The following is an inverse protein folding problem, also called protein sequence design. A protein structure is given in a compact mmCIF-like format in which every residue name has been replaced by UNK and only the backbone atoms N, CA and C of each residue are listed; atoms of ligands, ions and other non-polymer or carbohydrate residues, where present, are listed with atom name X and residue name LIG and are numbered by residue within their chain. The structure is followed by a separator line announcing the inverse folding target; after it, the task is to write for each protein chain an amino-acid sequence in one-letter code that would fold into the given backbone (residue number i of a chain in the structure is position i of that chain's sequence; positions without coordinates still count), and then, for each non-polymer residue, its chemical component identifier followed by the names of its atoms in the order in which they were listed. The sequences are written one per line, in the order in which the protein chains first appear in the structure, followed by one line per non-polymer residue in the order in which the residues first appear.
data_IF_633252929404
#
_entry.id   IF_633252929404
#
_cell.length_a   1.000
_cell.length_b   1.000
_cell.length_c   1.000
_cell.angle_alpha   90.00
_cell.angle_beta   90.00
_cell.angle_gamma   90.00
#
_symmetry.space_group_name_H-M   'P 1'
#
loop_
_entity.id
_entity.type
_entity.pdbx_description
1 polymer ?
#
# COMPACT_ATOMS: atom_id res chain seq x y z
N UNK A 1 -1.79 -1.27 -24.58
CA UNK A 1 -0.69 -1.52 -24.00
C UNK A 1 -0.39 -1.65 -22.55
N UNK A 2 -1.09 -2.87 -21.91
CA UNK A 2 -0.65 -2.97 -20.13
C UNK A 2 0.25 -2.82 -19.88
N UNK A 3 0.67 -1.49 -19.45
CA UNK A 3 1.79 -1.67 -18.51
C UNK A 3 2.15 -2.80 -17.66
N UNK A 4 2.69 -3.55 -17.83
CA UNK A 4 3.03 -4.88 -16.67
C UNK A 4 3.65 -3.66 -15.60
N UNK A 5 3.04 -3.23 -14.56
CA UNK A 5 3.87 -2.64 -13.31
C UNK A 5 4.50 -4.01 -12.66
N UNK A 6 5.83 -3.63 -13.20
CA UNK A 6 6.98 -4.84 -12.47
C UNK A 6 6.86 -5.18 -10.82
N UNK A 7 6.45 -3.46 -10.25
CA UNK A 7 6.51 -3.66 -9.16
C UNK A 7 5.43 -4.09 -8.03
N UNK A 8 3.90 -4.27 -8.73
CA UNK A 8 3.00 -5.12 -8.39
C UNK A 8 3.23 -6.75 -8.60
N UNK A 9 4.00 -6.79 -9.48
CA UNK A 9 3.97 -7.97 -9.64
C UNK A 9 5.59 -8.93 -9.23
N UNK A 10 6.07 -8.32 -8.53
CA UNK A 10 7.21 -8.56 -7.23
C UNK A 10 6.95 -8.82 -5.70
N UNK A 11 5.37 -8.43 -5.64
CA UNK A 11 4.38 -8.66 -4.85
C UNK A 11 3.74 -9.59 -4.43
N UNK A 12 3.31 -10.23 -5.82
CA UNK A 12 2.40 -10.95 -5.96
C UNK A 12 2.71 -12.15 -5.44
N UNK A 13 4.20 -12.49 -5.84
CA UNK A 13 5.01 -13.80 -4.73
C UNK A 13 4.69 -14.43 -3.66
N UNK A 14 3.88 -13.07 -2.97
CA UNK A 14 3.87 -13.03 -1.01
C UNK A 14 2.62 -13.30 -0.97
N UNK A 15 2.40 -14.33 -0.61
CA UNK A 15 1.20 -15.27 0.18
C UNK A 15 0.73 -13.84 1.39
N UNK A 16 -0.66 -13.60 1.34
CA UNK A 16 -1.00 -12.78 2.08
C UNK A 16 -0.98 -13.33 3.60
N UNK A 17 -0.66 -13.25 4.21
CA UNK A 17 -1.01 -13.70 5.76
C UNK A 17 -1.97 -13.52 6.82
N UNK A 18 -2.56 -12.05 6.23
CA UNK A 18 -4.04 -11.41 6.95
C UNK A 18 -4.82 -12.35 6.90
N UNK A 19 -5.60 -12.23 8.16
CA UNK A 19 -7.34 -13.15 7.95
C UNK A 19 -7.84 -12.33 6.81
N UNK A 20 -9.04 -13.59 6.00
CA UNK A 20 -9.53 -12.78 5.04
C UNK A 20 -10.54 -11.81 5.61
N UNK A 21 -10.97 -12.00 6.68
CA UNK A 21 -12.16 -10.46 7.12
C UNK A 21 -11.18 -9.43 7.53
N UNK A 22 -10.18 -8.99 7.23
CA UNK A 22 -9.17 -8.03 7.05
C UNK A 22 -8.68 -7.46 6.02
N UNK A 23 -8.92 -7.97 5.21
CA UNK A 23 -8.10 -7.78 3.72
C UNK A 23 -9.44 -6.71 2.86
N UNK A 24 -9.86 -5.71 3.59
CA UNK A 24 -9.83 -4.64 2.82
C UNK A 24 -9.36 -3.90 1.37
N UNK A 25 -8.13 -3.88 1.81
CA UNK A 25 -7.09 -3.39 0.86
C UNK A 25 -6.16 -4.77 0.63
N UNK A 26 -5.62 -4.43 -1.18
CA UNK A 26 -4.63 -5.25 -1.72
C UNK A 26 -3.38 -5.30 -0.93
N UNK A 27 -3.06 -6.28 -0.22
CA UNK A 27 -1.47 -6.47 0.46
C UNK A 27 -0.53 -6.06 -0.54
N UNK A 28 -0.19 -5.78 -2.11
CA UNK A 28 0.66 -5.36 -2.54
C UNK A 28 0.29 -3.24 -2.86
N UNK A 29 -0.67 -3.45 -2.64
CA UNK A 29 -0.88 -1.41 -2.18
C UNK A 29 -0.54 -1.28 -1.24
N UNK A 30 -0.84 -1.62 -0.33
CA UNK A 30 0.16 -1.77 1.45
C UNK A 30 1.65 -1.52 1.29
N UNK A 31 1.79 -2.53 0.82
CA UNK A 31 3.31 -2.75 0.99
C UNK A 31 4.09 -1.95 0.00
N UNK A 32 3.52 -1.34 -1.07
CA UNK A 32 4.07 -0.52 -2.02
C UNK A 32 3.84 0.98 -1.32
N UNK A 33 3.09 1.43 -0.70
CA UNK A 33 2.53 2.57 0.25
C UNK A 33 3.69 2.67 1.45
N UNK A 34 4.15 1.35 1.85
CA UNK A 34 5.16 1.70 3.09
C UNK A 34 6.54 2.12 2.61
N UNK A 35 6.29 1.06 1.37
CA UNK A 35 8.10 1.59 0.89
C UNK A 35 8.35 2.95 0.36
N UNK A 36 7.43 3.13 -0.20
CA UNK A 36 7.60 4.56 -0.63
C UNK A 36 7.02 5.66 0.48
N UNK A 37 6.65 5.83 1.21
CA UNK A 37 6.44 7.00 2.66
C UNK A 37 7.57 6.66 3.19
N UNK A 38 8.22 5.42 3.44
CA UNK A 38 9.53 5.29 4.09
C UNK A 38 10.53 6.02 3.40
N UNK A 39 10.87 5.72 1.94
CA UNK A 39 11.62 6.35 1.19
C UNK A 39 11.56 7.80 1.32
N UNK A 40 10.43 8.94 1.43
CA UNK A 40 10.07 9.79 1.18
C UNK A 40 9.94 10.16 2.99
N UNK A 41 10.49 9.76 3.65
CA UNK A 41 11.07 10.07 5.24
C UNK A 41 10.22 9.97 6.27
N UNK A 42 8.86 9.43 5.64
CA UNK A 42 7.63 8.67 7.12
C UNK A 42 8.63 7.77 8.40
N UNK A 43 8.37 7.94 8.69
CA UNK A 43 9.27 7.03 10.45
C UNK A 43 7.77 6.63 10.96
N UNK A 44 6.88 6.60 10.85
CA UNK A 44 5.47 6.21 11.40
C UNK A 44 4.42 5.96 10.97
N UNK A 45 3.50 5.03 10.86
CA UNK A 45 2.13 4.48 10.16
C UNK A 45 1.49 5.55 10.25
N UNK A 46 1.40 6.60 10.91
CA UNK A 46 0.38 7.33 10.91
C UNK A 46 1.33 8.73 9.57
N UNK A 47 2.46 9.01 9.71
CA UNK A 47 3.08 9.38 8.21
C UNK A 47 2.82 8.81 7.24
N UNK A 48 3.01 7.89 7.74
CA UNK A 48 2.79 6.51 5.99
C UNK A 48 1.46 6.45 5.71
N UNK A 49 0.19 6.71 6.22
CA UNK A 49 -1.13 7.09 6.28
C UNK A 49 -1.13 8.75 5.67
N UNK A 50 -0.12 9.85 6.39
CA UNK A 50 -0.46 10.83 5.45
C UNK A 50 -0.02 11.52 4.69
N UNK A 51 1.28 10.65 4.73
CA UNK A 51 1.62 11.03 3.03
C UNK A 51 0.86 10.20 1.96
N UNK A 52 0.03 9.13 2.29
CA UNK A 52 -0.43 8.27 1.16
C UNK A 52 -1.92 9.01 1.09
N UNK A 53 -2.60 10.17 2.11
CA UNK A 53 -3.45 11.01 1.38
C UNK A 53 -3.22 11.50 1.26
N UNK A 54 -1.87 12.39 1.08
CA UNK A 54 -1.81 13.72 0.47
C UNK A 54 -0.90 13.76 -1.28
N UNK A 55 -0.70 11.88 -1.46
CA UNK A 55 -0.16 11.64 -2.16
C UNK A 55 -1.14 10.53 -3.08
N UNK A 56 -2.53 10.43 -3.13
CA UNK A 56 -3.70 9.78 -3.59
C UNK A 56 -3.83 9.80 -4.71
N UNK A 57 -3.44 10.46 -5.58
CA UNK A 57 -3.99 11.13 -6.64
C UNK A 57 -2.44 10.53 -7.26
N UNK A 58 -1.44 10.75 -6.95
CA UNK A 58 -0.32 10.24 -7.42
C UNK A 58 -0.18 8.59 -7.39
N UNK A 59 -0.29 7.87 -5.98
CA UNK A 59 -0.70 6.43 -5.93
C UNK A 59 -1.78 5.65 -6.67
N UNK A 60 -2.65 6.27 -7.55
CA UNK A 60 -4.00 6.28 -7.99
C UNK A 60 -3.37 5.91 -9.78
N UNK A 61 -2.10 6.46 -10.00
CA UNK A 61 -1.99 5.78 -11.47
C UNK A 61 -1.27 4.81 -11.14
N UNK A 62 -1.11 4.06 -10.39
CA UNK A 62 -0.35 2.73 -10.21
C UNK A 62 -0.96 1.56 -9.34
N UNK A 63 -1.66 1.66 -7.87
CA UNK A 63 -2.52 1.27 -7.17
C UNK A 63 -3.66 1.35 -8.08
N UNK A 64 -4.38 0.39 -7.20
CA UNK A 64 -5.33 0.21 -7.56
C UNK A 64 -7.01 0.53 -6.07
N UNK A 65 -6.26 0.49 -5.34
CA UNK A 65 -6.84 1.23 -3.92
C UNK A 65 -8.54 1.38 -3.56
N UNK A 66 -8.90 0.01 -3.63
CA UNK A 66 -10.12 -0.31 -4.07
C UNK A 66 -11.21 0.28 -3.18
N UNK A 67 -10.62 0.27 -1.84
CA UNK A 67 -11.20 1.01 -0.67
C UNK A 67 -10.66 1.95 0.18
N UNK A 68 -9.64 2.79 -0.63
CA UNK A 68 -9.28 3.79 -0.80
C UNK A 68 -7.75 3.77 0.11
N UNK A 69 -7.75 5.17 0.98
CA UNK A 69 -6.01 4.68 1.73
C UNK A 69 -6.25 4.04 2.72
N UNK A 70 -5.21 2.94 3.11
CA UNK A 70 -5.45 2.17 4.49
C UNK A 70 -5.04 2.89 5.62
N UNK A 71 -5.42 2.76 7.12
CA UNK A 71 -5.14 3.20 8.03
C UNK A 71 -3.75 3.34 8.60
N UNK A 72 -3.79 3.69 9.34
CA UNK A 72 -2.56 3.24 10.22
C UNK A 72 -2.08 2.67 10.79
N UNK A 73 -3.62 2.37 11.65
CA UNK A 73 -3.74 0.83 11.88
C UNK A 73 -3.97 -0.58 10.95
N UNK A 74 -3.75 -0.19 9.59
CA UNK A 74 -3.67 -1.04 8.96
C UNK A 74 -3.02 -1.44 8.47
N UNK A 75 -2.02 -0.60 8.58
CA UNK A 75 -0.47 -0.55 8.32
C UNK A 75 0.36 -0.83 8.75
N UNK A 76 0.29 -0.91 10.37
CA UNK A 76 0.53 -1.58 11.29
C UNK A 76 0.16 -2.77 11.66
N UNK A 77 -0.85 -3.50 10.78
CA UNK A 77 -0.68 -4.97 10.92
C UNK A 77 -0.36 -5.75 10.16
N UNK A 78 0.80 -4.90 9.43
CA UNK A 78 1.15 -5.56 7.93
C UNK A 78 2.99 -5.54 8.55
N UNK A 79 3.36 -4.34 8.60
CA UNK A 79 4.72 -3.89 9.00
C UNK A 79 4.57 -3.89 10.54
#
# INVERSE_FOLDING_TARGET
MKTTNKLVSIFSKIDDPRRDLTKLHKLNDILLIGIISVICGADSWNEMELYAQEKEDFLRTFLELPNGIPSHDTLNRVF
#
